data_IF_837884112471
#
_entry.id   IF_837884112471
#
_cell.length_a   1.000
_cell.length_b   1.000
_cell.length_c   1.000
_cell.angle_alpha   90.00
_cell.angle_beta   90.00
_cell.angle_gamma   90.00
#
_symmetry.space_group_name_H-M   'P 1'
#
loop_
_entity.id
_entity.type
_entity.pdbx_description
1 polymer ?
#
# COMPACT_ATOMS: atom_id res chain seq x y z
N UNK A 1 44.69 -23.68 51.61
CA UNK A 1 43.24 -22.78 51.15
C UNK A 1 44.04 -22.35 50.11
N UNK A 2 43.80 -22.98 48.47
CA UNK A 2 44.19 -22.56 47.35
C UNK A 2 43.20 -21.71 46.57
N UNK A 3 43.26 -20.11 46.62
CA UNK A 3 42.37 -19.26 45.86
C UNK A 3 42.53 -19.74 44.06
N UNK A 4 41.71 -20.07 43.39
CA UNK A 4 41.38 -20.53 42.22
C UNK A 4 41.00 -19.12 41.79
N UNK A 5 41.56 -18.48 40.81
CA UNK A 5 41.32 -17.10 40.46
C UNK A 5 40.80 -17.40 39.02
N UNK A 6 39.46 -17.22 39.24
CA UNK A 6 38.69 -17.56 37.44
C UNK A 6 38.54 -16.22 36.61
N UNK A 7 39.63 -15.88 35.83
CA UNK A 7 39.94 -15.41 34.72
C UNK A 7 38.99 -14.91 33.73
N UNK A 8 37.79 -14.15 34.18
CA UNK A 8 36.42 -13.86 32.98
C UNK A 8 37.19 -12.64 31.85
N UNK A 9 37.69 -12.95 30.99
CA UNK A 9 37.96 -12.44 29.40
C UNK A 9 36.70 -11.81 29.09
N UNK A 10 37.04 -10.74 28.35
CA UNK A 10 35.67 -9.89 27.21
C UNK A 10 35.38 -10.95 26.21
N UNK A 11 34.18 -11.43 26.17
CA UNK A 11 33.42 -11.61 25.05
C UNK A 11 33.18 -11.15 23.95
N UNK A 12 33.80 -11.10 23.05
CA UNK A 12 33.75 -9.94 22.03
C UNK A 12 32.76 -10.62 21.09
N UNK A 13 31.20 -9.95 21.03
CA UNK A 13 30.16 -9.77 20.45
C UNK A 13 30.78 -9.44 19.12
N UNK A 14 30.98 -10.58 18.26
CA UNK A 14 31.58 -9.84 16.82
C UNK A 14 29.80 -9.52 16.37
N UNK A 15 29.73 -8.04 16.05
CA UNK A 15 28.22 -7.96 14.96
C UNK A 15 28.68 -8.50 13.73
N UNK A 16 27.58 -8.47 13.42
CA UNK A 16 27.64 -9.22 12.09
C UNK A 16 27.65 -8.01 10.90
N UNK A 17 28.68 -7.96 9.89
CA UNK A 17 28.14 -6.66 8.62
C UNK A 17 26.94 -6.53 8.54
N UNK A 18 26.84 -4.77 8.95
CA UNK A 18 25.34 -4.44 8.49
C UNK A 18 24.78 -4.66 6.95
N UNK A 19 24.03 -5.70 7.16
CA UNK A 19 23.74 -5.71 5.12
C UNK A 19 23.62 -4.00 4.43
N UNK A 20 24.06 -3.97 3.71
CA UNK A 20 24.04 -2.40 2.53
C UNK A 20 22.88 -2.81 2.06
N UNK A 21 22.07 -1.12 2.28
CA UNK A 21 21.26 -0.90 1.52
C UNK A 21 21.24 -1.52 -0.34
N UNK A 22 19.93 -1.59 -0.90
CA UNK A 22 20.02 -1.97 -2.16
C UNK A 22 20.37 -0.67 -3.03
N UNK A 23 20.68 -0.66 -4.29
CA UNK A 23 21.56 0.35 -4.63
C UNK A 23 20.25 1.02 -4.99
N UNK A 24 19.23 1.17 -5.36
CA UNK A 24 17.49 1.47 -5.37
C UNK A 24 17.82 2.61 -4.17
N UNK A 25 17.55 2.01 -3.15
CA UNK A 25 17.33 2.49 -1.68
C UNK A 25 18.26 3.52 -1.37
N UNK A 26 19.38 3.56 -1.83
CA UNK A 26 20.54 4.48 -1.13
C UNK A 26 20.56 5.31 -2.52
N UNK A 27 20.37 5.18 -3.50
CA UNK A 27 20.27 6.25 -4.36
C UNK A 27 18.40 7.06 -4.37
N UNK A 28 17.20 6.61 -3.77
CA UNK A 28 16.16 7.20 -3.82
C UNK A 28 14.86 6.93 -2.31
N UNK A 29 16.01 7.31 -1.60
CA UNK A 29 15.42 6.54 0.09
C UNK A 29 14.13 6.95 0.19
N UNK A 30 13.42 7.98 -0.26
CA UNK A 30 11.74 8.65 -0.08
C UNK A 30 11.15 7.63 -1.06
N UNK A 31 11.52 7.55 -1.89
CA UNK A 31 10.95 7.02 -3.74
C UNK A 31 10.21 5.68 -2.87
N UNK A 32 11.99 4.62 -2.67
CA UNK A 32 12.34 3.59 -2.63
C UNK A 32 11.34 2.86 -1.15
N UNK A 33 11.40 3.98 0.06
CA UNK A 33 10.17 3.78 0.76
C UNK A 33 8.75 3.66 0.86
N UNK A 34 8.03 4.50 0.02
CA UNK A 34 7.14 4.54 -0.63
C UNK A 34 6.77 3.61 -1.49
N UNK A 35 7.27 3.10 -2.40
CA UNK A 35 7.18 1.94 -3.13
C UNK A 35 7.07 0.58 -1.94
N UNK A 36 8.07 0.59 -1.26
CA UNK A 36 7.92 -0.51 -0.23
C UNK A 36 5.85 -0.98 0.61
N UNK A 37 6.05 0.62 0.79
CA UNK A 37 4.90 0.47 1.76
C UNK A 37 3.57 0.43 0.58
N UNK A 38 3.92 0.92 -0.03
CA UNK A 38 2.65 0.54 -1.50
C UNK A 38 2.30 -0.71 -2.11
N UNK A 39 3.74 -1.58 -2.04
CA UNK A 39 3.44 -2.90 -2.45
C UNK A 39 2.91 -3.46 -1.84
N UNK A 40 3.21 -3.60 -0.39
CA UNK A 40 2.36 -3.92 0.74
C UNK A 40 1.46 -4.50 0.35
N UNK A 41 0.86 -3.09 0.61
CA UNK A 41 -0.71 -2.52 0.83
C UNK A 41 -1.44 -2.65 -0.27
N UNK A 42 -0.93 -2.75 -1.54
CA UNK A 42 -1.26 -3.50 -2.92
C UNK A 42 -1.97 -4.50 -2.95
N UNK A 43 -0.78 -5.54 -2.52
CA UNK A 43 -1.05 -6.88 -2.56
C UNK A 43 -1.58 -7.45 -1.24
N UNK A 44 -2.29 -6.62 -0.25
CA UNK A 44 -2.85 -7.31 0.82
C UNK A 44 -4.80 -6.69 -0.02
N UNK A 45 -4.50 -5.68 -0.28
CA UNK A 45 -5.70 -4.80 -0.84
C UNK A 45 -6.68 -5.79 -1.97
N UNK A 46 -5.82 -6.45 -3.27
CA UNK A 46 -6.33 -6.86 -3.83
C UNK A 46 -6.67 -8.82 -3.28
N UNK A 47 -5.57 -8.95 -2.69
CA UNK A 47 -5.93 -10.57 -1.44
C UNK A 47 -7.46 -10.39 -0.95
N UNK A 48 -7.76 -8.96 -0.01
CA UNK A 48 -8.90 -8.57 0.34
C UNK A 48 -10.24 -8.86 -0.29
N UNK A 49 -9.99 -8.13 -1.74
CA UNK A 49 -11.06 -8.05 -2.57
C UNK A 49 -11.37 -9.11 -3.35
N UNK A 50 -10.37 -10.04 -3.38
CA UNK A 50 -11.11 -11.21 -4.05
C UNK A 50 -11.37 -12.73 -2.69
N UNK A 51 -10.85 -12.35 -1.41
CA UNK A 51 -11.54 -13.03 -0.37
C UNK A 51 -12.84 -12.65 -0.43
N UNK A 52 -13.04 -11.48 0.11
CA UNK A 52 -14.36 -11.26 0.39
C UNK A 52 -15.51 -11.73 -0.44
N UNK A 53 -16.57 -12.70 0.11
CA UNK A 53 -17.61 -13.34 -0.81
C UNK A 53 -18.29 -12.26 -1.47
N UNK A 54 -18.79 -12.44 -2.93
CA UNK A 54 -19.98 -11.74 -3.61
C UNK A 54 -21.22 -10.94 -3.08
N UNK A 55 -21.53 -12.07 -2.06
CA UNK A 55 -23.12 -11.55 -1.60
C UNK A 55 -22.62 -11.02 -0.51
N UNK A 56 -21.13 -10.68 0.35
CA UNK A 56 -20.96 -9.11 0.98
C UNK A 56 -20.21 -7.83 0.35
N UNK A 57 -20.28 -7.84 -0.36
CA UNK A 57 -20.08 -6.81 -1.17
C UNK A 57 -20.78 -5.34 -0.78
N UNK A 58 -22.44 -5.65 -0.79
CA UNK A 58 -23.49 -4.43 0.00
C UNK A 58 -22.79 -4.86 1.59
N UNK A 59 -21.92 -5.68 2.19
CA UNK A 59 -22.02 -5.55 3.25
C UNK A 59 -21.40 -4.10 3.85
N UNK A 60 -21.68 -3.38 5.09
CA UNK A 60 -21.42 -2.06 5.80
C UNK A 60 -21.41 -2.70 7.30
N UNK A 61 -20.69 -2.20 8.21
CA UNK A 61 -20.97 -2.44 9.52
C UNK A 61 -22.09 -1.52 10.35
N UNK A 62 -22.18 -0.16 9.71
CA UNK A 62 -23.09 0.46 10.60
C UNK A 62 -23.68 1.36 9.11
N UNK A 63 -25.01 1.66 9.54
CA UNK A 63 -25.76 2.56 8.24
C UNK A 63 -24.93 4.11 7.88
N UNK A 64 -23.93 4.51 8.14
CA UNK A 64 -23.10 5.08 7.90
C UNK A 64 -22.17 5.16 7.20
N UNK A 65 -21.79 3.98 7.00
CA UNK A 65 -20.08 3.27 7.23
C UNK A 65 -20.53 2.84 5.54
N UNK A 66 -19.22 3.01 4.70
CA UNK A 66 -19.08 2.81 3.26
C UNK A 66 -19.50 0.99 3.21
N UNK A 67 -20.29 0.89 2.22
CA UNK A 67 -19.81 -0.78 1.66
C UNK A 67 -18.65 -1.43 1.31
N UNK A 68 -18.34 -2.80 1.53
CA UNK A 68 -17.00 -3.28 1.09
C UNK A 68 -16.66 -2.89 -0.33
N UNK A 69 -18.29 -3.19 -1.64
CA UNK A 69 -17.81 -2.94 -2.84
C UNK A 69 -17.13 -1.36 -2.96
N UNK A 70 -18.08 -0.07 -2.15
CA UNK A 70 -17.12 0.99 -2.48
C UNK A 70 -16.47 1.26 -1.37
N UNK A 71 -15.74 0.85 -1.10
CA UNK A 71 -14.19 1.04 -0.58
C UNK A 71 -13.36 0.02 -2.00
N UNK A 72 -13.97 -1.04 -2.44
CA UNK A 72 -13.16 -0.86 -3.30
C UNK A 72 -12.52 -0.14 -4.67
N UNK A 73 -14.43 0.34 -4.93
CA UNK A 73 -14.19 0.99 -5.94
C UNK A 73 -13.42 2.24 -5.64
N UNK A 74 -13.58 2.38 -4.72
CA UNK A 74 -13.16 4.06 -4.03
C UNK A 74 -11.54 4.08 -4.47
N UNK A 75 -11.23 2.76 -3.87
CA UNK A 75 -9.32 2.89 -3.85
C UNK A 75 -9.07 2.43 -5.32
N UNK A 76 -9.58 1.72 -6.15
CA UNK A 76 -9.53 1.98 -7.58
C UNK A 76 -9.26 3.34 -8.34
N UNK A 77 -10.06 4.34 -8.22
CA UNK A 77 -10.28 5.27 -8.16
C UNK A 77 -9.63 6.32 -7.61
N UNK A 78 -9.39 6.25 -6.30
CA UNK A 78 -8.46 7.48 -5.50
C UNK A 78 -6.95 6.82 -6.11
N UNK A 79 -6.23 5.49 -5.95
CA UNK A 79 -5.18 5.07 -6.90
C UNK A 79 -4.90 5.80 -7.95
N UNK A 80 -5.62 5.23 -9.28
CA UNK A 80 -5.25 5.93 -10.21
C UNK A 80 -5.08 7.65 -10.14
N UNK A 81 -6.19 8.36 -10.00
CA UNK A 81 -5.98 9.63 -10.03
C UNK A 81 -4.93 10.30 -9.19
N UNK A 82 -4.40 9.59 -7.66
CA UNK A 82 -2.93 10.11 -7.21
C UNK A 82 -2.02 9.68 -8.47
N UNK A 83 -1.81 8.44 -9.04
CA UNK A 83 -1.07 8.43 -9.77
C UNK A 83 -0.95 8.70 -11.07
N UNK A 84 -2.45 9.16 -11.99
CA UNK A 84 -2.60 10.14 -12.96
C UNK A 84 -1.53 11.48 -12.40
N UNK A 85 -1.82 12.00 -11.40
CA UNK A 85 -1.34 13.24 -10.40
C UNK A 85 0.26 13.08 -10.29
N UNK A 86 1.05 11.70 -9.97
CA UNK A 86 2.62 11.89 -10.24
C UNK A 86 2.97 11.51 -12.14
N UNK A 87 2.13 10.83 -12.89
CA UNK A 87 2.49 10.75 -13.58
C UNK A 87 2.50 12.20 -14.50
N UNK A 88 1.66 12.81 -14.84
CA UNK A 88 0.82 13.72 -15.55
C UNK A 88 0.23 13.04 -16.59
N UNK A 89 -0.53 12.25 -16.59
CA UNK A 89 -0.78 11.12 -17.75
C UNK A 89 -2.35 10.96 -16.69
N UNK A 90 -3.44 10.53 -17.71
CA UNK A 90 -4.77 10.30 -17.26
C UNK A 90 -5.11 8.76 -16.72
N UNK A 91 -5.31 8.84 -15.49
CA UNK A 91 -5.39 6.79 -14.86
C UNK A 91 -6.95 6.28 -16.34
N UNK A 92 -6.67 5.01 -16.68
CA UNK A 92 -7.14 4.49 -17.05
C UNK A 92 -8.28 4.50 -16.94
N UNK A 93 -9.10 4.49 -18.00
CA UNK A 93 -11.11 4.07 -17.89
C UNK A 93 -11.75 3.02 -16.85
N UNK A 94 -11.03 1.90 -16.92
CA UNK A 94 -11.25 0.73 -16.26
C UNK A 94 -11.29 0.89 -14.68
N UNK A 95 -10.07 2.21 -14.10
CA UNK A 95 -10.22 2.39 -12.72
C UNK A 95 -11.36 3.02 -12.69
N UNK A 96 -12.49 3.54 -13.01
CA UNK A 96 -13.59 3.84 -12.55
C UNK A 96 -15.05 3.39 -12.85
N UNK A 97 -14.90 2.17 -11.76
CA UNK A 97 -15.64 1.36 -11.71
C UNK A 97 -17.18 2.35 -10.87
N UNK A 98 -18.01 1.37 -11.09
CA UNK A 98 -19.38 1.87 -10.30
C UNK A 98 -19.23 1.09 -8.82
N UNK A 99 -19.64 1.43 -7.69
CA UNK A 99 -19.46 1.12 -6.12
C UNK A 99 -20.13 -0.14 -6.49
N UNK A 100 -21.45 -0.28 -7.14
CA UNK A 100 -22.73 -1.51 -7.07
C UNK A 100 -22.48 -2.36 -7.98
N UNK A 101 -21.07 -2.25 -9.40
CA UNK A 101 -20.35 -3.10 -9.93
C UNK A 101 -20.62 -4.51 -9.43
N UNK A 102 -20.07 -5.72 -10.28
CA UNK A 102 -20.09 -6.91 -10.10
C UNK A 102 -18.86 -7.36 -9.23
N UNK A 103 -18.51 -8.22 -7.98
CA UNK A 103 -17.37 -7.96 -7.43
C UNK A 103 -16.30 -8.70 -8.52
N UNK A 104 -16.54 -9.12 -9.72
CA UNK A 104 -15.74 -9.22 -10.74
C UNK A 104 -15.12 -7.75 -11.48
N UNK A 105 -16.22 -7.15 -11.79
CA UNK A 105 -15.87 -6.01 -12.18
C UNK A 105 -14.62 -4.53 -11.27
N UNK A 106 -15.02 -4.77 -9.97
CA UNK A 106 -14.55 -4.46 -8.66
C UNK A 106 -12.86 -4.53 -8.51
N UNK A 107 -12.56 -5.79 -8.71
CA UNK A 107 -11.45 -6.21 -8.46
C UNK A 107 -10.46 -6.22 -9.77
N UNK A 108 -11.42 -6.31 -10.71
CA UNK A 108 -10.84 -5.90 -12.26
C UNK A 108 -10.53 -4.30 -12.39
N UNK A 109 -11.37 -3.61 -11.70
CA UNK A 109 -10.95 -2.51 -12.21
C UNK A 109 -9.80 -1.47 -10.59
N UNK A 110 -9.68 -2.13 -9.39
CA UNK A 110 -9.02 -2.33 -8.34
C UNK A 110 -7.44 -2.65 -8.78
N UNK A 111 -7.27 -4.09 -9.59
CA UNK A 111 -6.27 -4.25 -9.97
C UNK A 111 -5.44 -3.53 -11.19
N UNK A 112 -6.37 -2.97 -12.24
CA UNK A 112 -6.00 -1.84 -13.50
C UNK A 112 -5.41 -0.97 -12.77
N UNK A 113 -5.92 -0.22 -11.42
CA UNK A 113 -5.44 1.15 -10.77
C UNK A 113 -4.02 0.86 -10.41
N UNK A 114 -3.58 -0.58 -10.02
CA UNK A 114 -2.23 -1.01 -8.96
C UNK A 114 -1.20 -1.80 -10.57
N UNK A 115 -2.10 -1.36 -11.56
CA UNK A 115 -0.80 -1.84 -12.94
C UNK A 115 -0.68 -0.54 -13.37
N UNK A 116 -1.77 0.28 -13.52
CA UNK A 116 -1.40 1.27 -14.28
C UNK A 116 0.01 1.95 -12.89
N UNK A 117 -0.03 2.30 -11.87
CA UNK A 117 0.59 2.99 -10.70
C UNK A 117 2.12 2.23 -10.65
N UNK A 118 2.18 1.18 -10.92
CA UNK A 118 3.59 0.29 -11.00
C UNK A 118 4.67 0.83 -11.60
N UNK A 119 4.50 1.11 -12.79
CA UNK A 119 5.64 1.67 -13.31
C UNK A 119 5.49 3.35 -13.67
N UNK A 120 4.59 3.94 -13.12
CA UNK A 120 4.83 5.13 -12.67
C UNK A 120 5.65 5.61 -11.12
N UNK A 121 5.70 4.72 -10.13
CA UNK A 121 6.01 4.72 -9.17
C UNK A 121 7.81 4.07 -9.46
N UNK A 122 8.22 3.33 -10.43
CA UNK A 122 9.38 3.00 -10.92
C UNK A 122 10.16 4.11 -11.98
N UNK A 123 9.17 4.94 -12.43
CA UNK A 123 10.19 6.17 -13.02
C UNK A 123 10.21 7.33 -12.15
N UNK A 124 9.70 7.49 -11.19
CA UNK A 124 10.00 8.49 -9.95
C UNK A 124 11.37 8.29 -9.68
N UNK A 125 12.04 9.35 -8.83
CA UNK A 125 13.21 9.64 -8.42
C UNK A 125 12.90 10.66 -7.39
N UNK A 126 14.28 10.58 -6.09
CA UNK A 126 13.85 11.57 -4.98
C UNK A 126 14.18 12.64 -5.38
N UNK A 127 14.79 13.17 -6.73
CA UNK A 127 15.33 14.18 -7.51
C UNK A 127 13.93 14.97 -8.22
N UNK A 128 12.71 14.47 -8.48
CA UNK A 128 11.82 14.61 -8.48
C UNK A 128 11.05 15.38 -7.48
N UNK A 129 10.97 14.74 -6.94
CA UNK A 129 9.59 15.09 -5.84
C UNK A 129 9.53 16.55 -5.14
N UNK A 130 10.49 17.08 -5.43
CA UNK A 130 10.46 18.76 -5.41
C UNK A 130 9.36 19.67 -6.65
N UNK A 131 8.99 18.89 -7.61
CA UNK A 131 8.68 19.09 -8.43
C UNK A 131 7.25 19.59 -7.93
N UNK A 132 6.27 20.61 -8.85
CA UNK A 132 5.13 20.86 -8.88
C UNK A 132 4.57 20.27 -9.68
N UNK A 133 3.08 20.14 -8.64
CA UNK A 133 2.10 19.32 -9.33
C UNK A 133 0.62 19.68 -9.02
N UNK A 134 -0.35 19.42 -9.98
CA UNK A 134 -1.57 19.90 -9.38
C UNK A 134 -2.41 18.51 -8.55
N UNK A 135 -2.60 18.25 -7.40
CA UNK A 135 -3.46 17.14 -6.91
C UNK A 135 -4.52 17.93 -5.94
N UNK A 136 -5.90 17.56 -6.29
CA UNK A 136 -6.90 18.13 -5.04
C UNK A 136 -7.28 19.35 -5.67
N UNK A 137 -7.27 19.69 -6.79
CA UNK A 137 -7.19 21.25 -7.43
C UNK A 137 -6.13 22.04 -6.76
N UNK A 138 -5.10 21.93 -6.23
CA UNK A 138 -4.35 22.57 -5.72
C UNK A 138 -2.58 22.60 -6.21
N UNK A 139 -1.91 23.10 -5.56
CA UNK A 139 -0.57 23.35 -6.46
C UNK A 139 0.23 22.68 -5.10
N UNK A 140 0.71 21.30 -5.64
CA UNK A 140 1.78 20.89 -4.01
C UNK A 140 2.95 20.07 -4.90
N UNK A 141 4.20 20.25 -3.65
CA UNK A 141 5.30 19.17 -4.51
C UNK A 141 4.97 17.91 -4.73
N UNK A 142 5.56 17.43 -5.81
CA UNK A 142 4.78 15.66 -5.93
C UNK A 142 5.30 14.98 -4.74
N UNK A 143 6.19 15.25 -4.25
CA UNK A 143 6.35 14.24 -2.90
C UNK A 143 5.19 14.47 -1.73
N UNK A 144 4.01 15.42 -1.84
CA UNK A 144 2.75 15.38 -1.20
C UNK A 144 2.04 14.19 -1.89
N UNK A 145 1.74 13.92 -3.02
CA UNK A 145 0.88 12.87 -4.01
C UNK A 145 1.74 10.96 -3.36
N UNK A 146 3.51 11.38 -3.42
CA UNK A 146 3.52 10.38 -3.03
C UNK A 146 3.45 9.63 -1.75
N UNK A 147 3.43 10.66 -0.77
CA UNK A 147 3.21 10.16 0.12
C UNK A 147 1.70 9.85 0.86
N UNK A 148 1.01 10.92 0.10
CA UNK A 148 -0.62 10.64 0.65
C UNK A 148 -0.85 8.69 -0.21
N UNK A 149 -0.47 8.63 -1.55
CA UNK A 149 -0.79 7.33 -1.87
C UNK A 149 -0.10 5.93 -0.86
N UNK A 150 0.50 5.78 -0.23
CA UNK A 150 0.58 4.78 0.72
C UNK A 150 -0.18 5.16 2.49
N UNK A 151 -0.53 6.30 2.34
CA UNK A 151 -1.65 6.32 3.69
C UNK A 151 -2.95 6.27 3.49
N UNK A 152 -2.91 6.57 2.32
CA UNK A 152 -4.34 6.22 1.78
C UNK A 152 -4.99 4.73 1.75
N UNK A 153 -3.84 4.04 0.86
CA UNK A 153 -4.10 2.76 1.02
C UNK A 153 -4.09 2.35 1.98
N UNK A 154 -3.17 2.42 3.20
CA UNK A 154 -3.05 1.66 4.75
C UNK A 154 -4.61 2.30 5.42
N UNK A 155 -5.19 3.60 5.22
CA UNK A 155 -6.67 3.76 5.68
C UNK A 155 -7.09 2.72 5.43
N UNK A 156 -7.47 2.35 3.88
CA UNK A 156 -9.10 2.21 3.42
C UNK A 156 -8.63 0.76 3.61
N UNK A 157 -7.36 -0.35 3.15
CA UNK A 157 -7.07 -1.77 3.82
C UNK A 157 -7.24 -1.90 4.94
N UNK A 158 -6.92 -0.89 6.34
CA UNK A 158 -7.27 -0.90 7.72
C UNK A 158 -8.88 -1.26 7.87
N UNK A 159 -10.06 -0.55 7.05
CA UNK A 159 -11.28 -0.71 6.91
C UNK A 159 -11.61 -1.98 6.26
N UNK A 160 -11.25 -2.57 5.01
CA UNK A 160 -11.45 -3.73 4.34
C UNK A 160 -10.89 -4.94 5.66
N UNK A 161 -9.72 -5.09 6.04
CA UNK A 161 -9.17 -6.10 6.85
C UNK A 161 -10.51 -6.39 7.86
N UNK A 162 -10.88 -5.08 8.65
CA UNK A 162 -11.90 -4.58 9.73
C UNK A 162 -13.60 -5.35 9.78
N UNK A 163 -14.09 -5.48 7.96
CA UNK A 163 -15.07 -5.56 7.25
C UNK A 163 -14.59 -7.56 7.23
N UNK A 164 -13.86 -8.00 7.00
CA UNK A 164 -13.03 -9.28 6.81
C UNK A 164 -13.18 -9.98 8.16
N UNK A 165 -12.79 -9.42 9.84
CA UNK A 165 -13.52 -9.99 10.43
C UNK A 165 -14.23 -9.71 11.44
N UNK A 166 -15.32 -9.26 10.85
CA UNK A 166 -16.74 -8.93 11.55
C UNK A 166 -17.79 -9.86 10.39
N UNK A 167 -16.82 -10.39 9.38
CA UNK A 167 -17.60 -11.31 8.41
C UNK A 167 -16.81 -13.16 8.58
N UNK A 168 -16.06 -13.26 10.12
CA UNK A 168 -15.71 -14.38 10.23
C UNK A 168 -14.36 -14.81 9.30
N UNK A 169 -13.81 -13.43 8.91
CA UNK A 169 -12.44 -14.04 7.65
C UNK A 169 -11.20 -13.33 8.32
N UNK A 170 -9.92 -13.80 8.29
CA UNK A 170 -9.11 -13.79 8.15
C UNK A 170 -8.02 -12.65 7.64
N UNK A 171 -7.95 -11.57 7.61
CA UNK A 171 -7.16 -10.44 6.58
C UNK A 171 -6.17 -11.21 5.76
N UNK A 172 -5.67 -10.68 4.70
CA UNK A 172 -4.47 -11.28 4.03
C UNK A 172 -3.11 -10.78 4.93
N UNK A 173 -3.65 -9.54 5.57
CA UNK A 173 -1.55 -9.41 6.66
C UNK A 173 -1.65 -10.13 7.81
N UNK A 174 -2.80 -10.99 8.33
CA UNK A 174 -2.90 -11.83 9.45
C UNK A 174 -2.97 -13.35 9.01
N UNK A 175 -2.75 -13.60 8.21
CA UNK A 175 -2.70 -14.90 7.71
C UNK A 175 -1.00 -15.50 7.37
N UNK A 176 -1.28 -16.92 7.84
CA UNK A 176 0.29 -17.83 7.99
C UNK A 176 1.28 -17.12 6.98
N UNK A 177 2.21 -17.03 6.69
CA UNK A 177 3.26 -16.60 5.56
C UNK A 177 3.53 -18.11 4.69
N UNK A 178 3.37 -18.18 3.66
CA UNK A 178 3.45 -18.86 2.87
C UNK A 178 5.34 -19.59 2.21
#
# INVERSE_FOLDING_TARGET
>A
MTLMAVATGPVLLAQAPAASLPAEAAANPVVWSAKMLYQRDAKNMIAAAEEMPENKYSYHPTPDQWTFGKLVSHVAQSNGGLCAALSGTDAPAAVHVSDTASKADLVAGLKASFDFCGPVLDGLTDAKLGETITLFHRTMPRAAALLVLPADLADHYSQMAAYLRLNGMLPPSAQPRK
#
